data_IF_435871168774
#
_entry.id   IF_435871168774
#
_cell.length_a   1.000
_cell.length_b   1.000
_cell.length_c   1.000
_cell.angle_alpha   90.00
_cell.angle_beta   90.00
_cell.angle_gamma   90.00
#
_symmetry.space_group_name_H-M   'P 1'
#
loop_
_entity.id
_entity.type
_entity.pdbx_description
1 polymer ?
#
# COMPACT_ATOMS: atom_id res chain seq x y z
N UNK A 1 -27.90 -0.12 -8.70
CA UNK A 1 -27.57 -0.71 -7.10
C UNK A 1 -26.07 -1.43 -7.84
N UNK A 2 -25.39 -1.27 -8.43
CA UNK A 2 -24.12 -2.07 -8.60
C UNK A 2 -22.87 -1.64 -7.58
N UNK A 3 -23.18 -1.62 -6.13
CA UNK A 3 -22.21 -1.63 -5.52
C UNK A 3 -21.77 -2.62 -4.82
N UNK A 4 -20.01 -2.41 -4.78
CA UNK A 4 -19.51 -3.59 -4.14
C UNK A 4 -19.09 -4.83 -4.44
N UNK A 5 -19.43 -5.25 -5.78
CA UNK A 5 -17.81 -6.26 -5.87
C UNK A 5 -16.30 -6.08 -6.90
N UNK A 6 -15.70 -5.53 -5.91
CA UNK A 6 -14.19 -5.57 -5.76
C UNK A 6 -13.75 -6.53 -5.66
N UNK A 7 -13.81 -8.03 -6.88
CA UNK A 7 -13.19 -8.82 -6.27
C UNK A 7 -12.12 -8.62 -5.32
N UNK A 8 -11.44 -9.67 -4.70
CA UNK A 8 -10.20 -9.18 -3.72
C UNK A 8 -9.37 -9.47 -5.57
N UNK A 9 -8.05 -8.57 -5.62
CA UNK A 9 -7.44 -8.43 -6.62
C UNK A 9 -6.58 -9.70 -6.82
N UNK A 10 -6.74 -10.40 -8.14
CA UNK A 10 -6.14 -11.89 -8.27
C UNK A 10 -5.25 -11.79 -7.68
N UNK A 11 -4.38 -13.14 -7.17
CA UNK A 11 -2.85 -13.39 -6.67
C UNK A 11 -1.73 -13.18 -7.29
N UNK A 12 -1.05 -12.24 -7.50
CA UNK A 12 0.22 -12.88 -8.26
C UNK A 12 0.92 -13.68 -7.86
N UNK A 13 1.69 -15.03 -8.38
CA UNK A 13 2.36 -15.82 -8.11
C UNK A 13 3.53 -15.47 -8.88
N UNK A 14 4.58 -15.78 -7.36
CA UNK A 14 6.03 -15.57 -7.82
C UNK A 14 6.25 -16.72 -7.21
N UNK A 15 7.62 -17.99 -8.28
CA UNK A 15 8.27 -19.08 -7.89
C UNK A 15 9.42 -18.41 -7.53
N UNK A 16 9.92 -18.44 -6.06
CA UNK A 16 11.08 -18.59 -5.34
C UNK A 16 12.06 -19.80 -5.16
N UNK A 17 12.93 -20.09 -5.49
CA UNK A 17 13.87 -21.59 -5.36
C UNK A 17 12.84 -22.69 -5.55
N UNK A 18 11.93 -22.32 -6.73
CA UNK A 18 11.11 -23.83 -7.11
C UNK A 18 9.54 -23.90 -6.02
N UNK A 19 9.24 -23.74 -4.96
CA UNK A 19 8.13 -22.90 -4.59
C UNK A 19 7.48 -21.42 -5.09
N UNK A 20 6.35 -21.92 -5.33
CA UNK A 20 5.19 -20.87 -5.58
C UNK A 20 4.72 -19.86 -4.16
N UNK A 21 4.66 -18.54 -4.62
CA UNK A 21 3.87 -17.35 -3.25
C UNK A 21 3.31 -17.13 -4.17
N UNK A 22 2.18 -17.18 -3.38
CA UNK A 22 1.11 -16.03 -3.37
C UNK A 22 0.87 -14.70 -2.62
N UNK A 23 1.22 -13.49 -3.73
CA UNK A 23 0.94 -12.00 -3.32
C UNK A 23 -0.27 -11.46 -3.62
N UNK A 24 -0.26 -10.67 -2.51
CA UNK A 24 -1.55 -9.75 -2.82
C UNK A 24 -1.46 -8.38 -2.03
N UNK A 25 -2.02 -7.68 -2.95
CA UNK A 25 -1.76 -6.26 -2.24
C UNK A 25 -2.28 -6.01 -0.50
N UNK A 26 -1.58 -5.04 0.19
CA UNK A 26 -1.51 -5.11 1.58
C UNK A 26 -3.51 -4.61 1.86
N UNK A 27 -2.93 -5.01 2.79
CA UNK A 27 -4.65 -5.40 3.60
C UNK A 27 -4.80 -3.90 4.59
N UNK A 28 -5.85 -3.50 4.53
CA UNK A 28 -6.03 -2.53 5.98
C UNK A 28 -5.68 -2.76 7.08
N UNK A 29 -5.35 -3.43 7.67
CA UNK A 29 -5.43 -3.98 9.61
C UNK A 29 -3.61 -3.75 9.38
N UNK A 30 -2.92 -4.11 7.87
CA UNK A 30 -1.55 -4.40 7.95
C UNK A 30 -1.00 -2.73 7.84
N UNK A 31 -1.80 -1.75 7.27
CA UNK A 31 -1.40 -0.38 6.63
C UNK A 31 -0.61 0.32 7.99
N UNK A 32 -1.16 0.46 9.23
CA UNK A 32 -0.32 0.63 10.28
C UNK A 32 1.10 0.53 10.78
N UNK A 33 1.14 -1.44 10.37
CA UNK A 33 2.97 -1.21 10.39
C UNK A 33 3.53 -1.31 9.43
N UNK A 34 2.89 -1.43 8.20
CA UNK A 34 3.56 -1.43 7.31
C UNK A 34 4.30 0.14 7.18
N UNK A 35 3.11 1.22 7.21
CA UNK A 35 3.94 3.12 7.03
C UNK A 35 4.40 3.18 8.52
N UNK A 36 4.90 2.34 9.64
CA UNK A 36 5.84 2.60 10.60
C UNK A 36 7.14 1.93 10.05
N UNK A 37 7.27 0.83 9.45
CA UNK A 37 8.43 0.06 8.60
C UNK A 37 8.64 1.13 7.99
N UNK A 38 7.92 1.57 7.03
CA UNK A 38 8.60 2.40 5.52
C UNK A 38 9.19 3.53 6.15
N UNK A 39 8.80 4.15 7.31
CA UNK A 39 8.64 5.92 7.18
C UNK A 39 10.09 5.63 7.34
N UNK A 40 10.78 5.38 8.34
CA UNK A 40 12.74 5.46 7.97
C UNK A 40 13.03 5.39 6.35
N UNK A 41 12.41 4.91 5.27
CA UNK A 41 12.97 4.63 4.35
C UNK A 41 12.67 5.78 3.10
N UNK A 42 11.28 6.52 3.46
CA UNK A 42 10.91 7.15 2.88
C UNK A 42 11.72 8.33 2.34
N UNK A 43 12.68 9.27 2.98
CA UNK A 43 13.43 9.97 2.54
C UNK A 43 14.59 9.61 1.91
N UNK A 44 14.62 8.16 1.36
CA UNK A 44 16.16 7.26 1.06
C UNK A 44 16.08 6.70 -0.25
N UNK A 45 14.48 6.16 -0.67
CA UNK A 45 14.03 5.69 -1.90
C UNK A 45 13.93 6.77 -2.83
N UNK A 46 14.71 6.86 -3.39
CA UNK A 46 14.64 8.11 -4.58
C UNK A 46 14.37 7.13 -6.04
N UNK A 47 14.74 7.75 -6.96
CA UNK A 47 14.91 7.14 -8.52
C UNK A 47 16.17 6.73 -8.70
N UNK A 48 17.19 6.94 -7.81
CA UNK A 48 18.27 6.11 -7.75
C UNK A 48 19.11 6.18 -6.62
N UNK A 49 18.63 4.99 -5.25
CA UNK A 49 19.06 5.15 -4.36
C UNK A 49 20.39 4.75 -3.78
N UNK A 50 21.54 5.18 -3.49
CA UNK A 50 22.25 4.15 -2.86
C UNK A 50 22.12 3.03 -2.12
N UNK A 51 22.01 1.64 -3.03
CA UNK A 51 21.76 0.38 -2.15
C UNK A 51 21.88 -0.16 -0.81
N UNK A 52 23.70 0.08 -1.20
CA UNK A 52 24.39 -0.35 -0.32
C UNK A 52 24.15 0.77 1.47
N UNK A 53 24.40 1.97 0.91
CA UNK A 53 23.23 2.70 2.12
C UNK A 53 22.65 2.66 2.82
N UNK A 54 21.42 2.65 2.40
CA UNK A 54 20.21 2.10 2.18
C UNK A 54 19.97 0.59 2.78
N UNK A 55 20.38 -0.01 2.27
CA UNK A 55 20.60 -1.50 3.24
C UNK A 55 21.50 -1.33 4.46
N UNK A 56 22.88 -0.71 4.39
CA UNK A 56 23.44 -0.47 5.35
C UNK A 56 22.89 -0.11 6.74
N UNK A 57 22.01 0.93 6.50
CA UNK A 57 21.21 1.66 7.56
C UNK A 57 20.00 1.28 8.18
N UNK A 58 18.62 0.75 7.15
CA UNK A 58 17.49 0.44 7.31
C UNK A 58 17.31 -1.44 6.75
N UNK A 59 17.97 -1.73 6.40
CA UNK A 59 18.02 -3.51 6.22
C UNK A 59 16.96 -4.07 6.91
N UNK A 60 16.78 -3.90 8.28
CA UNK A 60 15.53 -4.99 8.86
C UNK A 60 14.50 -4.48 8.56
N UNK A 61 14.45 -3.13 8.50
CA UNK A 61 12.95 -2.38 7.44
C UNK A 61 12.78 -2.72 6.58
N UNK A 62 13.33 -3.17 5.72
CA UNK A 62 12.99 -3.67 4.43
C UNK A 62 12.64 -5.32 4.28
N UNK A 63 13.43 -5.90 5.49
CA UNK A 63 12.96 -7.36 5.70
C UNK A 63 12.23 -7.46 6.22
N UNK A 64 11.51 -6.58 7.15
CA UNK A 64 10.21 -6.24 7.88
C UNK A 64 9.13 -5.87 6.67
N UNK A 65 9.27 -5.02 6.01
CA UNK A 65 8.19 -4.84 4.54
C UNK A 65 7.81 -5.83 4.26
N UNK A 66 8.71 -6.83 3.94
CA UNK A 66 8.64 -7.73 2.69
C UNK A 66 8.16 -8.86 4.13
N UNK A 67 8.42 -8.80 4.95
CA UNK A 67 7.03 -9.95 6.16
C UNK A 67 6.07 -9.51 6.21
N UNK A 68 5.89 -8.02 6.30
CA UNK A 68 4.67 -7.84 6.30
C UNK A 68 3.56 -7.78 5.10
N UNK A 69 4.07 -8.21 4.08
CA UNK A 69 3.68 -7.80 2.51
C UNK A 69 3.72 -8.88 1.84
N UNK A 70 4.41 -10.29 2.29
CA UNK A 70 4.36 -11.65 2.01
C UNK A 70 3.30 -12.29 3.42
N UNK A 71 3.09 -11.45 4.68
CA UNK A 71 2.57 -12.19 5.12
C UNK A 71 3.01 -13.89 5.50
N UNK A 72 4.55 -13.45 5.31
CA UNK A 72 5.53 -14.49 6.22
C UNK A 72 6.05 -13.90 7.65
N UNK A 73 6.53 -15.35 8.10
CA UNK A 73 7.96 -15.19 9.29
C UNK A 73 8.62 -14.34 9.20
N UNK A 74 9.45 -14.01 9.90
CA UNK A 74 10.91 -13.37 9.58
C UNK A 74 12.20 -13.81 9.21
N UNK A 75 11.78 -15.05 9.95
CA UNK A 75 12.97 -16.10 10.12
C UNK A 75 13.12 -16.85 8.34
N UNK A 76 11.67 -16.92 7.96
CA UNK A 76 11.58 -17.29 6.22
C UNK A 76 12.21 -16.32 5.26
N UNK A 77 12.29 -15.34 5.66
CA UNK A 77 12.77 -14.28 4.57
C UNK A 77 14.51 -13.93 5.16
N UNK A 78 14.87 -14.21 6.19
CA UNK A 78 16.06 -14.17 6.57
C UNK A 78 17.27 -15.06 5.60
N UNK A 79 16.45 -16.54 5.71
CA UNK A 79 16.91 -17.99 4.64
C UNK A 79 16.67 -17.58 3.27
N UNK A 80 16.12 -16.71 2.74
CA UNK A 80 15.84 -16.09 0.87
C UNK A 80 17.53 -16.19 0.81
N UNK A 81 17.58 -16.94 -0.35
CA UNK A 81 18.79 -15.98 -1.44
C UNK A 81 18.63 -14.92 -1.55
N UNK A 82 19.64 -13.93 -2.12
CA UNK A 82 19.39 -12.57 -2.40
C UNK A 82 18.64 -12.58 -3.77
N UNK A 83 19.34 -13.47 -4.44
CA UNK A 83 18.34 -13.62 -6.21
C UNK A 83 16.82 -13.73 -5.55
N UNK A 84 16.42 -14.26 -4.59
CA UNK A 84 15.34 -14.38 -4.78
C UNK A 84 14.65 -13.40 -3.44
N UNK A 85 14.94 -12.54 -3.23
CA UNK A 85 14.94 -11.96 -2.04
C UNK A 85 14.62 -10.30 -3.16
N UNK A 86 15.44 -9.95 -3.95
CA UNK A 86 15.40 -8.87 -5.10
C UNK A 86 13.53 -8.89 -5.95
N UNK A 87 13.83 -10.16 -6.50
CA UNK A 87 12.48 -11.00 -6.91
C UNK A 87 11.63 -10.75 -6.53
N UNK A 88 11.31 -11.07 -4.87
CA UNK A 88 10.22 -11.09 -4.29
C UNK A 88 10.24 -9.37 -3.91
N UNK A 89 11.11 -8.71 -3.85
CA UNK A 89 10.69 -7.30 -3.27
C UNK A 89 10.37 -6.56 -4.40
N UNK A 90 10.86 -7.15 -5.81
CA UNK A 90 10.05 -6.40 -6.76
C UNK A 90 8.67 -6.52 -7.05
N UNK A 91 8.02 -7.80 -7.03
CA UNK A 91 6.79 -8.30 -7.30
C UNK A 91 5.93 -7.26 -6.09
N UNK A 92 6.21 -7.64 -4.67
CA UNK A 92 5.72 -6.87 -3.82
C UNK A 92 5.25 -5.80 -4.17
N UNK A 93 6.23 -4.63 -4.85
CA UNK A 93 6.42 -3.34 -5.06
C UNK A 93 5.05 -3.12 -6.14
N UNK A 94 5.12 -4.20 -7.25
CA UNK A 94 4.12 -3.98 -8.40
C UNK A 94 2.75 -4.54 -8.08
N UNK A 95 2.68 -5.02 -7.05
CA UNK A 95 1.23 -5.79 -6.50
C UNK A 95 1.00 -4.81 -5.93
N UNK A 96 1.38 -3.86 -5.15
CA UNK A 96 0.86 -3.24 -3.97
C UNK A 96 0.73 -1.75 -5.14
N UNK A 97 1.76 -1.50 -5.77
CA UNK A 97 1.89 -0.18 -7.05
C UNK A 97 0.50 -0.10 -7.43
N UNK A 98 0.00 -1.54 -8.48
CA UNK A 98 -0.58 -1.61 -9.48
C UNK A 98 -2.07 -1.73 -8.47
N UNK A 99 -2.25 -1.98 -6.97
CA UNK A 99 -3.98 -1.92 -6.42
C UNK A 99 -3.79 0.05 -6.48
N UNK A 100 -2.83 0.30 -5.74
CA UNK A 100 -2.90 2.00 -5.60
C UNK A 100 -3.40 2.26 -6.50
N UNK A 101 -2.60 2.22 -7.40
CA UNK A 101 -3.24 3.46 -8.99
C UNK A 101 -4.49 2.43 -9.41
N UNK A 102 -4.70 1.45 -9.81
CA UNK A 102 -6.00 1.12 -10.36
C UNK A 102 -7.16 1.27 -9.48
N UNK A 103 -7.13 0.76 -8.08
CA UNK A 103 -8.38 0.48 -7.34
C UNK A 103 -8.48 1.71 -6.47
N UNK A 104 -7.30 2.31 -5.45
CA UNK A 104 -7.25 2.94 -4.29
C UNK A 104 -7.92 4.21 -4.54
N UNK A 105 -6.43 5.17 -5.33
CA UNK A 105 -6.78 6.07 -5.63
C UNK A 105 -8.51 6.94 -6.36
N UNK A 106 -8.63 5.72 -7.32
CA UNK A 106 -10.22 6.01 -8.12
C UNK A 106 -11.25 6.09 -7.18
N UNK A 107 -11.27 5.18 -5.95
CA UNK A 107 -12.06 4.68 -5.43
C UNK A 107 -12.29 6.07 -4.10
N UNK A 108 -11.08 6.40 -3.55
CA UNK A 108 -11.39 7.64 -2.83
C UNK A 108 -11.64 9.06 -3.60
N UNK A 109 -11.22 8.99 -5.00
CA UNK A 109 -11.75 10.44 -5.85
C UNK A 109 -13.16 10.00 -6.03
N UNK A 110 -13.89 9.25 -6.13
CA UNK A 110 -15.23 8.75 -6.54
C UNK A 110 -15.79 9.29 -5.25
N UNK A 111 -15.78 8.16 -3.96
CA UNK A 111 -16.03 9.01 -2.53
C UNK A 111 -15.53 10.44 -2.22
N UNK A 112 -14.70 11.08 -2.30
CA UNK A 112 -15.01 12.40 -2.68
C UNK A 112 -15.66 13.40 -3.49
N UNK A 113 -15.98 13.23 -4.88
CA UNK A 113 -16.55 13.49 -5.33
C UNK A 113 -18.25 13.36 -5.31
N UNK A 114 -18.48 12.00 -4.46
CA UNK A 114 -19.89 11.63 -4.32
C UNK A 114 -20.46 12.52 -2.81
N UNK A 115 -19.09 12.99 -2.03
CA UNK A 115 -19.65 13.56 -0.65
C UNK A 115 -19.57 15.04 -1.09
N UNK A 116 -18.99 16.02 -1.76
CA UNK A 116 -18.83 16.99 -2.03
C UNK A 116 -20.02 18.12 -2.48
N UNK A 117 -21.02 17.03 -2.73
CA UNK A 117 -22.19 18.23 -3.03
C UNK A 117 -23.13 18.07 -1.92
N UNK A 118 -22.71 16.89 -0.46
CA UNK A 118 -23.57 16.74 0.23
C UNK A 118 -22.94 17.73 1.45
N UNK A 119 -21.59 17.48 1.28
CA UNK A 119 -20.68 18.32 2.51
C UNK A 119 -21.55 20.30 2.29
N UNK A 120 -21.52 20.26 0.86
CA UNK A 120 -21.62 22.12 0.82
C UNK A 120 -23.28 22.44 0.94
N UNK A 121 -24.06 21.02 0.77
CA UNK A 121 -25.28 21.64 1.04
C UNK A 121 -25.18 21.66 2.85
N UNK A 122 -24.86 20.86 3.32
CA UNK A 122 -24.90 20.65 4.68
C UNK A 122 -23.85 22.66 5.69
N UNK A 123 -22.57 22.82 5.02
CA UNK A 123 -22.57 24.21 5.06
C UNK A 123 -23.41 25.44 4.78
N UNK A 124 -23.69 25.45 3.72
CA UNK A 124 -25.15 26.40 3.18
C UNK A 124 -26.11 26.76 3.58
N UNK A 125 -26.81 25.58 4.33
CA UNK A 125 -27.49 25.72 5.29
C UNK A 125 -27.66 25.97 6.63
N UNK A 126 -26.58 26.45 6.68
CA UNK A 126 -26.20 27.34 8.03
C UNK A 126 -26.16 28.71 8.49
N UNK A 127 -26.80 29.02 6.73
CA UNK A 127 -26.17 30.29 6.67
C UNK A 127 -27.19 31.73 6.86
N UNK A 128 -28.44 31.40 6.49
CA UNK A 128 -29.70 32.12 6.62
C UNK A 128 -30.50 32.88 7.50
N UNK A 129 -30.08 33.37 8.68
CA UNK A 129 -30.80 34.71 9.34
C UNK A 129 -31.32 35.40 9.02
N UNK A 130 -32.85 35.31 8.87
CA UNK A 130 -33.62 36.26 8.31
C UNK A 130 -33.16 37.69 9.14
N UNK A 131 -33.08 39.05 8.29
CA UNK A 131 -32.56 40.34 8.97
C UNK A 131 -34.44 40.73 9.15
N UNK A 132 -34.09 41.27 10.53
CA UNK A 132 -35.67 42.23 10.99
C UNK A 132 -35.83 43.24 10.03
N UNK A 133 -36.69 43.53 9.91
CA UNK A 133 -37.39 44.54 9.26
C UNK A 133 -37.64 45.85 10.34
#
# INVERSE_FOLDING_TARGET
MDGFKTFPPEPVVVTLSGTALELTPIRLGELPRLLAVVRPLAEEITSDPDWMALLGRHGDAVLDLLAITTRRERAWINDLQLADAVQLAAAVFEVNADFFVAHVVPAIQGAAQRLAPTLRSLTNSGGTLPSPA
#
